data_IF_616613791458
#
_entry.id   IF_616613791458
#
_cell.length_a   1.000
_cell.length_b   1.000
_cell.length_c   1.000
_cell.angle_alpha   90.00
_cell.angle_beta   90.00
_cell.angle_gamma   90.00
#
_symmetry.space_group_name_H-M   'P 1'
#
loop_
_entity.id
_entity.type
_entity.pdbx_description
1 polymer ?
#
# COMPACT_ATOMS: atom_id res chain seq x y z
N UNK A 1 -32.67 -10.21 26.74
CA UNK A 1 -31.60 -11.20 26.28
C UNK A 1 -32.21 -12.35 25.00
N UNK A 2 -31.67 -11.66 24.11
CA UNK A 2 -32.61 -12.23 22.97
C UNK A 2 -30.73 -12.31 21.99
N UNK A 3 -30.92 -13.74 21.70
CA UNK A 3 -29.24 -14.11 21.10
C UNK A 3 -30.22 -14.10 19.62
N UNK A 4 -30.04 -13.08 18.68
CA UNK A 4 -29.87 -13.22 16.36
C UNK A 4 -29.64 -14.50 16.67
N UNK A 5 -30.19 -15.94 16.00
CA UNK A 5 -29.24 -16.21 15.40
C UNK A 5 -29.59 -16.37 13.90
N UNK A 6 -28.24 -15.56 13.31
CA UNK A 6 -27.51 -15.89 11.72
C UNK A 6 -28.74 -17.39 11.00
N UNK A 7 -29.22 -17.16 9.66
CA UNK A 7 -29.44 -18.61 9.34
C UNK A 7 -28.20 -19.42 8.85
N UNK A 8 -28.62 -20.57 8.76
CA UNK A 8 -26.89 -21.29 7.76
C UNK A 8 -26.75 -21.06 6.35
N UNK A 9 -26.10 -20.93 6.03
CA UNK A 9 -25.15 -21.42 4.80
C UNK A 9 -25.99 -21.81 3.34
N UNK A 10 -26.61 -21.14 2.51
CA UNK A 10 -27.34 -21.77 1.81
C UNK A 10 -25.61 -22.75 0.78
N UNK A 11 -25.65 -23.96 0.22
CA UNK A 11 -24.43 -24.39 -0.48
C UNK A 11 -24.99 -24.46 -1.78
N UNK A 12 -24.04 -23.57 -2.30
CA UNK A 12 -24.40 -23.63 -3.82
C UNK A 12 -23.75 -24.98 -4.50
N UNK A 13 -24.25 -25.65 -5.02
CA UNK A 13 -24.22 -27.10 -5.63
C UNK A 13 -23.02 -27.06 -6.83
N UNK A 14 -22.72 -27.57 -6.96
CA UNK A 14 -21.03 -27.58 -8.06
C UNK A 14 -21.33 -27.45 -9.51
N UNK A 15 -20.96 -26.55 -9.81
CA UNK A 15 -20.69 -26.59 -11.36
C UNK A 15 -19.50 -26.80 -11.98
N UNK A 16 -19.24 -27.90 -12.45
CA UNK A 16 -18.22 -28.77 -13.07
C UNK A 16 -16.87 -27.98 -13.72
N UNK A 17 -16.01 -28.02 -13.27
CA UNK A 17 -14.86 -27.43 -13.83
C UNK A 17 -14.78 -27.66 -15.41
N UNK A 18 -14.55 -26.49 -15.97
CA UNK A 18 -14.82 -26.39 -17.30
C UNK A 18 -13.00 -25.65 -17.59
N UNK A 19 -11.33 -26.62 -17.80
CA UNK A 19 -10.60 -25.82 -17.85
C UNK A 19 -10.37 -24.56 -18.93
N UNK A 20 -10.62 -23.60 -18.44
CA UNK A 20 -10.90 -22.50 -19.04
C UNK A 20 -8.93 -21.54 -18.55
N UNK A 21 -8.68 -21.68 -19.55
CA UNK A 21 -7.04 -20.85 -19.84
C UNK A 21 -6.67 -19.77 -19.04
N UNK A 22 -5.86 -19.72 -18.43
CA UNK A 22 -5.46 -18.89 -16.95
C UNK A 22 -5.35 -17.25 -18.02
N UNK A 23 -5.47 -16.33 -17.76
CA UNK A 23 -5.60 -15.20 -18.67
C UNK A 23 -3.73 -14.71 -18.11
N UNK A 24 -3.01 -14.74 -19.02
CA UNK A 24 -1.77 -14.04 -18.31
C UNK A 24 -1.81 -12.72 -18.48
N UNK A 25 -1.56 -12.28 -17.04
CA UNK A 25 -1.19 -11.26 -16.44
C UNK A 25 -0.57 -10.15 -17.39
N UNK A 26 -0.99 -9.06 -17.86
CA UNK A 26 -0.60 -8.28 -18.55
C UNK A 26 1.16 -7.95 -18.17
N UNK A 27 1.97 -7.60 -19.33
CA UNK A 27 3.26 -7.16 -19.03
C UNK A 27 3.26 -5.73 -18.07
N UNK A 28 3.21 -5.30 -16.65
CA UNK A 28 3.12 -3.94 -16.70
C UNK A 28 3.23 -3.90 -15.13
N UNK A 29 3.24 -4.70 -14.38
CA UNK A 29 3.31 -4.73 -12.82
C UNK A 29 4.97 -4.29 -12.51
N UNK A 30 4.76 -2.87 -11.56
CA UNK A 30 6.03 -2.50 -11.29
C UNK A 30 6.88 -3.80 -10.94
N UNK A 31 8.15 -4.14 -11.58
CA UNK A 31 9.33 -5.20 -10.97
C UNK A 31 8.57 -5.46 -9.45
N UNK A 32 8.30 -6.23 -8.95
CA UNK A 32 8.58 -6.68 -7.18
C UNK A 32 9.55 -7.16 -7.12
N UNK A 33 10.66 -6.50 -7.87
CA UNK A 33 12.34 -7.71 -6.95
C UNK A 33 12.92 -6.61 -5.95
N UNK A 34 12.38 -5.38 -5.58
CA UNK A 34 13.11 -4.57 -4.28
C UNK A 34 12.06 -3.55 -3.62
N UNK A 35 12.26 -4.70 -2.59
CA UNK A 35 11.46 -4.13 -1.24
C UNK A 35 9.75 -4.27 -0.73
N UNK A 36 8.83 -5.10 -1.26
CA UNK A 36 7.80 -5.72 -0.88
C UNK A 36 8.42 -7.06 0.23
N UNK A 37 8.82 -7.07 1.27
CA UNK A 37 8.69 -8.78 1.75
C UNK A 37 7.84 -9.47 1.64
N UNK A 38 7.38 -10.00 0.44
CA UNK A 38 6.25 -10.71 0.79
C UNK A 38 6.33 -11.37 -1.10
N UNK A 39 5.77 -12.32 -0.92
CA UNK A 39 6.00 -13.29 -2.41
C UNK A 39 4.84 -12.80 -3.52
N UNK A 40 4.99 -12.73 -4.24
CA UNK A 40 4.00 -12.44 -5.42
C UNK A 40 2.67 -13.19 -4.86
N UNK A 41 2.45 -14.46 -4.71
CA UNK A 41 2.10 -15.06 -4.25
C UNK A 41 0.98 -14.81 -3.30
N UNK A 42 1.80 -14.23 -2.25
CA UNK A 42 1.11 -13.43 -0.74
C UNK A 42 0.55 -12.59 -1.46
N UNK A 43 1.18 -11.64 -2.13
CA UNK A 43 0.21 -10.50 -2.58
C UNK A 43 -0.83 -10.75 -3.10
N UNK A 44 -0.78 -11.44 -3.83
CA UNK A 44 -2.14 -11.92 -4.52
C UNK A 44 -3.33 -12.30 -3.84
N UNK A 45 -2.62 -13.48 -2.59
CA UNK A 45 -3.59 -13.46 -2.17
C UNK A 45 -4.25 -12.53 -1.54
N UNK A 46 -3.56 -11.49 -0.93
CA UNK A 46 -4.34 -10.46 0.08
C UNK A 46 -5.11 -9.35 -0.93
N UNK A 47 -5.12 -9.49 -2.30
CA UNK A 47 -5.91 -8.63 -3.14
C UNK A 47 -6.81 -9.62 -3.02
N UNK A 48 -6.84 -10.81 -3.41
CA UNK A 48 -8.44 -11.09 -3.78
C UNK A 48 -9.07 -11.78 -2.13
N UNK A 49 -8.31 -11.24 -1.04
CA UNK A 49 -9.10 -10.95 0.35
C UNK A 49 -9.66 -9.63 0.40
N UNK A 50 -9.05 -9.28 0.18
CA UNK A 50 -9.42 -7.53 0.10
C UNK A 50 -10.78 -6.92 -0.62
N UNK A 51 -10.40 -7.60 -2.38
CA UNK A 51 -12.07 -7.63 -2.92
C UNK A 51 -13.16 -8.27 -2.64
N UNK A 52 -12.70 -9.76 -1.96
CA UNK A 52 -13.74 -10.60 -1.50
C UNK A 52 -14.63 -10.08 0.01
N UNK A 53 -13.52 -8.99 0.49
CA UNK A 53 -14.64 -8.43 1.93
C UNK A 53 -15.58 -7.02 1.06
N UNK A 54 -14.42 -6.03 0.01
CA UNK A 54 -15.67 -5.00 -0.33
C UNK A 54 -16.23 -5.29 -1.10
N UNK A 55 -16.44 -6.67 -2.09
CA UNK A 55 -17.93 -7.28 -2.63
C UNK A 55 -18.79 -7.53 -1.41
N UNK A 56 -18.37 -8.50 -1.06
CA UNK A 56 -19.22 -8.50 0.41
C UNK A 56 -20.05 -7.65 1.02
N UNK A 57 -19.35 -6.65 1.27
CA UNK A 57 -19.74 -5.10 1.89
C UNK A 57 -20.80 -4.48 0.66
N UNK A 58 -20.65 -4.06 -0.41
CA UNK A 58 -21.10 -3.76 -1.70
C UNK A 58 -22.36 -3.90 -2.35
N UNK A 59 -22.16 -5.80 -2.71
CA UNK A 59 -22.92 -6.39 -3.62
C UNK A 59 -24.06 -7.41 -2.67
N UNK A 60 -23.29 -7.79 -1.61
CA UNK A 60 -23.84 -8.84 -0.73
C UNK A 60 -24.91 -10.01 -2.10
N UNK A 61 -26.01 -9.69 -1.75
CA UNK A 61 -26.99 -10.71 -2.63
C UNK A 61 -27.01 -10.36 -3.73
N UNK A 62 -27.16 -9.37 -3.75
CA UNK A 62 -26.75 -8.73 -5.39
C UNK A 62 -27.18 -7.39 -6.09
N UNK A 63 -27.39 -7.07 -7.17
CA UNK A 63 -27.18 -5.42 -7.53
C UNK A 63 -29.09 -4.83 -8.11
N UNK A 64 -29.72 -4.48 -7.81
CA UNK A 64 -31.03 -4.14 -7.66
C UNK A 64 -31.08 -3.19 -8.76
N UNK A 65 -29.83 -2.39 -8.68
CA UNK A 65 -30.00 -0.72 -9.82
C UNK A 65 -29.85 -1.65 -11.19
N UNK A 66 -28.95 -2.33 -11.07
CA UNK A 66 -28.18 -3.41 -12.43
C UNK A 66 -29.28 -3.72 -13.10
N UNK A 67 -30.29 -4.75 -12.55
CA UNK A 67 -31.56 -5.18 -12.97
C UNK A 67 -32.41 -4.43 -13.96
N UNK A 68 -32.53 -3.03 -13.53
CA UNK A 68 -32.92 -2.15 -14.94
C UNK A 68 -31.86 -1.74 -16.06
N UNK A 69 -31.02 -2.56 -16.36
CA UNK A 69 -30.72 -2.64 -17.66
C UNK A 69 -31.03 -3.80 -18.24
N UNK A 70 -31.05 -3.84 -19.51
CA UNK A 70 -30.93 -5.13 -20.39
C UNK A 70 -30.21 -6.32 -19.90
N UNK A 71 -30.48 -7.70 -19.83
CA UNK A 71 -29.36 -8.30 -19.52
C UNK A 71 -28.42 -8.54 -20.77
N UNK A 72 -29.06 -8.37 -21.87
CA UNK A 72 -28.04 -8.28 -23.08
C UNK A 72 -27.00 -7.32 -23.22
N UNK A 73 -27.41 -5.92 -22.44
CA UNK A 73 -26.79 -4.91 -23.10
C UNK A 73 -25.16 -4.57 -22.95
N UNK A 74 -24.50 -4.51 -23.64
CA UNK A 74 -23.01 -4.14 -23.54
C UNK A 74 -22.47 -3.09 -23.70
N UNK A 75 -21.81 -2.67 -23.19
CA UNK A 75 -21.19 -1.41 -22.43
C UNK A 75 -19.83 -0.98 -22.39
N UNK A 76 -19.22 0.21 -23.16
CA UNK A 76 -17.90 0.58 -22.85
C UNK A 76 -17.65 1.62 -21.45
N UNK A 77 -17.06 1.53 -20.80
CA UNK A 77 -16.80 2.21 -19.55
C UNK A 77 -14.91 3.29 -19.57
N UNK A 78 -15.39 4.51 -19.14
CA UNK A 78 -14.20 4.62 -19.30
C UNK A 78 -13.89 5.60 -17.79
N UNK A 79 -12.60 5.22 -16.85
CA UNK A 79 -12.21 5.67 -15.78
C UNK A 79 -11.72 6.61 -15.76
N UNK A 80 -11.61 8.06 -15.64
CA UNK A 80 -11.22 9.39 -15.73
C UNK A 80 -11.12 9.95 -14.57
N UNK A 81 -10.24 10.17 -14.67
CA UNK A 81 -9.04 10.84 -13.35
C UNK A 81 -9.70 12.44 -13.24
N UNK A 82 -9.68 13.11 -12.12
CA UNK A 82 -10.53 14.48 -12.24
C UNK A 82 -9.45 15.21 -11.88
N UNK A 83 -7.90 15.03 -11.04
CA UNK A 83 -7.19 15.67 -10.66
C UNK A 83 -5.82 15.11 -10.82
N UNK A 84 -4.36 15.65 -11.57
CA UNK A 84 -3.39 15.51 -11.01
C UNK A 84 -3.29 14.24 -10.10
N UNK A 85 -2.21 13.30 -10.54
CA UNK A 85 -2.55 12.15 -9.08
C UNK A 85 -1.44 10.89 -10.05
N UNK A 86 -0.88 10.24 -9.35
CA UNK A 86 -0.54 8.92 -9.81
C UNK A 86 -1.50 8.08 -9.18
N UNK A 87 -1.32 7.11 -10.46
CA UNK A 87 -2.40 5.99 -10.43
C UNK A 87 -1.87 4.57 -9.46
N UNK A 88 -2.61 4.19 -8.69
CA UNK A 88 -2.40 2.66 -8.03
C UNK A 88 -3.63 2.09 -7.57
N UNK A 89 -3.72 1.11 -8.09
CA UNK A 89 -4.41 0.07 -7.84
C UNK A 89 -5.23 -1.32 -8.51
N UNK A 90 -4.49 -0.82 -9.60
CA UNK A 90 -4.75 -1.95 -10.79
C UNK A 90 -4.87 -3.59 -10.55
N UNK A 91 -4.08 -4.07 -9.42
CA UNK A 91 -4.63 -5.76 -9.27
C UNK A 91 -5.93 -5.62 -8.61
N UNK A 92 -6.69 -4.46 -7.90
CA UNK A 92 -7.55 -4.65 -7.03
C UNK A 92 -8.79 -4.40 -7.99
N UNK A 93 -9.11 -3.46 -8.87
CA UNK A 93 -9.66 -3.80 -10.11
C UNK A 93 -10.12 -4.70 -10.99
N UNK A 94 -8.54 -5.25 -11.55
CA UNK A 94 -8.69 -6.43 -12.35
C UNK A 94 -8.93 -7.64 -11.85
N UNK A 95 -8.88 -7.53 -10.26
CA UNK A 95 -9.54 -8.91 -9.33
C UNK A 95 -11.14 -8.93 -9.24
N UNK A 96 -11.99 -7.34 -9.27
CA UNK A 96 -13.12 -7.11 -9.07
C UNK A 96 -13.65 -7.26 -10.41
N UNK A 97 -13.35 -6.62 -11.88
CA UNK A 97 -13.31 -7.62 -13.01
C UNK A 97 -13.43 -8.67 -12.93
N UNK A 98 -12.09 -9.43 -12.50
CA UNK A 98 -12.42 -11.08 -12.61
C UNK A 98 -13.73 -11.77 -11.60
N UNK A 99 -14.28 -11.24 -10.78
CA UNK A 99 -15.18 -11.65 -10.44
C UNK A 99 -16.82 -11.24 -10.76
N UNK A 100 -16.98 -9.86 -10.79
CA UNK A 100 -18.14 -9.62 -11.37
C UNK A 100 -18.18 -9.54 -13.09
N UNK A 101 -17.26 -9.38 -13.62
CA UNK A 101 -17.27 -9.28 -15.04
C UNK A 101 -16.33 -10.44 -16.35
N UNK A 102 -16.38 -11.03 -15.64
CA UNK A 102 -15.04 -11.79 -16.41
C UNK A 102 -14.96 -12.43 -17.82
N UNK A 103 -15.98 -11.90 -18.60
CA UNK A 103 -15.60 -11.77 -20.09
C UNK A 103 -15.48 -10.17 -20.21
N UNK A 104 -15.27 -9.28 -19.48
CA UNK A 104 -15.04 -7.73 -19.49
C UNK A 104 -13.31 -7.45 -20.21
N UNK A 105 -13.18 -7.21 -20.94
CA UNK A 105 -11.02 -6.27 -21.52
C UNK A 105 -11.21 -5.46 -20.70
N UNK A 106 -10.34 -4.90 -20.38
CA UNK A 106 -9.77 -3.76 -19.50
C UNK A 106 -8.37 -3.39 -20.24
N UNK A 107 -8.43 -2.12 -21.10
CA UNK A 107 -7.43 -1.44 -21.74
C UNK A 107 -6.81 0.11 -21.14
N UNK A 108 -5.75 -0.51 -19.88
CA UNK A 108 -4.93 0.47 -19.14
C UNK A 108 -4.61 1.29 -20.03
N UNK A 109 -4.66 3.00 -20.25
CA UNK A 109 -3.87 3.52 -20.33
C UNK A 109 -2.60 4.28 -19.57
N UNK A 110 -3.23 4.12 -18.41
CA UNK A 110 -2.19 4.66 -17.27
C UNK A 110 -1.95 3.38 -16.57
N UNK A 111 -0.27 3.02 -16.27
CA UNK A 111 0.18 1.93 -15.50
C UNK A 111 0.02 2.32 -13.83
N UNK A 112 -0.12 1.19 -13.33
CA UNK A 112 0.63 1.56 -11.28
C UNK A 112 1.75 2.73 -11.27
N UNK A 113 1.83 3.59 -10.79
CA UNK A 113 3.14 4.12 -9.88
C UNK A 113 3.24 5.26 -11.69
N UNK A 114 2.85 5.49 -13.04
CA UNK A 114 2.51 6.50 -13.94
C UNK A 114 1.50 7.87 -13.27
N UNK A 115 1.70 8.79 -13.74
CA UNK A 115 0.70 9.98 -13.49
C UNK A 115 -0.24 10.58 -14.54
N UNK A 116 -1.23 10.87 -14.13
CA UNK A 116 -2.34 11.14 -14.78
C UNK A 116 -2.45 12.57 -14.59
N UNK A 117 -3.14 13.40 -15.66
CA UNK A 117 -3.72 14.65 -16.03
C UNK A 117 -4.85 14.55 -15.44
N UNK A 118 -5.27 16.00 -14.87
CA UNK A 118 -6.98 15.84 -15.11
C UNK A 118 -7.52 15.80 -16.67
N UNK A 119 -8.85 15.18 -16.33
CA UNK A 119 -9.56 14.68 -17.53
C UNK A 119 -8.88 13.56 -18.27
N UNK A 120 -7.89 12.89 -17.65
CA UNK A 120 -7.73 12.19 -18.46
C UNK A 120 -7.92 10.55 -18.11
N UNK A 121 -8.09 9.73 -19.26
CA UNK A 121 -8.69 8.20 -19.21
C UNK A 121 -7.38 7.45 -18.39
N UNK A 122 -8.07 6.44 -17.43
CA UNK A 122 -6.97 5.72 -16.83
C UNK A 122 -6.99 4.11 -17.20
N UNK A 123 -8.49 4.15 -17.58
CA UNK A 123 -8.41 2.45 -18.12
C UNK A 123 -9.70 2.66 -18.69
N UNK A 124 -10.01 1.95 -20.19
CA UNK A 124 -11.18 1.67 -20.53
C UNK A 124 -11.36 0.28 -20.58
N UNK A 125 -12.92 -0.02 -20.56
CA UNK A 125 -13.47 -1.33 -19.78
C UNK A 125 -14.78 -1.92 -21.14
N UNK A 126 -14.40 -2.55 -21.49
CA UNK A 126 -15.71 -3.05 -22.29
C UNK A 126 -16.02 -4.28 -21.91
N UNK A 127 -17.55 -4.55 -21.53
CA UNK A 127 -17.84 -5.65 -21.25
C UNK A 127 -19.50 -5.92 -21.02
N UNK A 128 -20.70 -6.49 -20.17
CA UNK A 128 -21.78 -6.69 -19.89
C UNK A 128 -22.27 -5.34 -19.17
N UNK A 129 -23.10 -4.29 -19.61
CA UNK A 129 -23.34 -3.23 -18.73
C UNK A 129 -23.58 -3.68 -17.45
N UNK A 130 -24.72 -4.26 -17.05
CA UNK A 130 -25.03 -4.90 -15.63
C UNK A 130 -23.78 -5.19 -14.87
N UNK A 131 -22.88 -6.11 -15.04
CA UNK A 131 -21.62 -6.54 -14.61
C UNK A 131 -20.90 -5.15 -14.43
N UNK A 132 -20.36 -4.40 -15.45
CA UNK A 132 -19.82 -3.49 -15.37
C UNK A 132 -20.23 -2.22 -14.07
N UNK A 133 -21.61 -2.29 -14.12
CA UNK A 133 -22.22 -1.03 -12.95
C UNK A 133 -22.25 -1.92 -11.60
N UNK A 134 -22.50 -2.97 -11.46
CA UNK A 134 -22.08 -3.55 -10.15
C UNK A 134 -20.53 -3.69 -9.54
N UNK A 135 -19.69 -3.60 -10.86
CA UNK A 135 -18.31 -3.23 -10.14
C UNK A 135 -17.77 -2.15 -10.10
N UNK A 136 -18.85 -0.79 -10.54
CA UNK A 136 -18.17 0.45 -10.95
C UNK A 136 -17.28 0.78 -9.30
N UNK A 137 -17.97 0.83 -8.23
CA UNK A 137 -18.03 1.32 -6.83
C UNK A 137 -16.72 0.99 -6.54
N UNK A 138 -16.90 -0.60 -6.36
CA UNK A 138 -15.65 -1.26 -5.51
C UNK A 138 -14.45 -1.27 -6.49
N UNK A 139 -14.34 -0.57 -7.86
CA UNK A 139 -13.30 -0.62 -8.45
C UNK A 139 -12.78 0.71 -8.05
N UNK A 140 -13.36 1.79 -8.07
CA UNK A 140 -13.27 3.63 -7.96
C UNK A 140 -12.95 3.49 -6.71
N UNK A 141 -13.29 2.41 -5.73
CA UNK A 141 -13.16 2.48 -4.26
C UNK A 141 -11.85 2.56 -4.30
N UNK A 142 -11.08 1.48 -4.30
CA UNK A 142 -9.64 0.86 -4.48
C UNK A 142 -8.74 1.62 -5.13
N UNK A 143 -9.07 2.47 -6.40
CA UNK A 143 -8.36 2.99 -7.28
C UNK A 143 -8.07 4.74 -6.61
N UNK A 144 -9.59 5.16 -6.35
CA UNK A 144 -9.50 6.45 -5.21
C UNK A 144 -8.47 6.50 -4.07
N UNK A 145 -8.68 5.70 -3.44
CA UNK A 145 -7.36 5.51 -2.19
C UNK A 145 -6.67 5.29 -2.55
N UNK A 146 -5.86 3.99 -3.30
CA UNK A 146 -4.72 4.10 -3.26
C UNK A 146 -3.91 4.90 -3.80
N UNK A 147 -4.26 5.39 -4.81
CA UNK A 147 -3.73 6.73 -5.66
C UNK A 147 -3.61 7.75 -4.93
N UNK A 148 -4.60 8.07 -3.88
CA UNK A 148 -4.70 8.71 -2.83
C UNK A 148 -2.74 8.95 -1.67
N UNK A 149 -2.98 7.68 -1.76
CA UNK A 149 -1.59 7.24 -0.63
C UNK A 149 0.03 7.34 -1.78
N UNK A 150 -0.36 6.92 -3.08
CA UNK A 150 0.76 7.02 -3.93
C UNK A 150 0.95 8.56 -4.73
N UNK A 151 0.07 9.43 -4.44
CA UNK A 151 0.23 10.60 -4.98
C UNK A 151 0.69 11.36 -3.92
N UNK A 152 0.25 11.21 -2.64
CA UNK A 152 1.00 11.57 -1.09
C UNK A 152 2.43 11.58 -1.50
N UNK A 153 2.73 10.32 -1.69
CA UNK A 153 3.86 9.62 -1.26
C UNK A 153 4.58 10.46 -2.23
N UNK A 154 4.26 10.26 -3.82
CA UNK A 154 5.06 10.71 -4.56
C UNK A 154 5.19 12.43 -4.48
N UNK A 155 4.66 13.08 -3.53
CA UNK A 155 4.96 14.69 -3.31
C UNK A 155 6.01 14.53 -2.49
N UNK A 156 6.07 13.36 -1.29
CA UNK A 156 7.39 13.66 0.14
C UNK A 156 8.47 13.13 -0.87
N UNK A 157 8.50 12.07 -1.64
CA UNK A 157 9.68 11.94 -2.38
C UNK A 157 10.33 12.70 -3.15
N UNK A 158 9.69 13.66 -3.49
CA UNK A 158 9.75 14.60 -4.28
C UNK A 158 10.52 15.56 -3.54
N UNK A 159 10.64 16.26 -2.40
CA UNK A 159 10.87 16.92 -1.20
C UNK A 159 12.48 16.36 -1.15
N UNK A 160 12.40 15.32 -1.10
CA UNK A 160 13.92 14.43 -0.15
C UNK A 160 14.75 14.55 -1.86
N UNK A 161 14.55 14.34 -3.27
CA UNK A 161 15.14 14.57 -4.19
C UNK A 161 16.69 15.07 -4.56
N UNK A 162 17.79 14.49 -4.60
CA UNK A 162 18.97 15.22 -4.47
C UNK A 162 19.55 14.88 -2.83
N UNK A 163 18.99 14.53 -1.89
CA UNK A 163 19.36 13.66 -0.54
C UNK A 163 19.80 12.64 -0.52
N UNK A 164 20.33 11.94 0.48
CA UNK A 164 20.65 10.79 0.66
C UNK A 164 19.24 9.67 1.02
N UNK A 165 18.42 10.15 1.80
CA UNK A 165 17.09 10.16 2.18
C UNK A 165 16.24 9.56 1.84
N UNK A 166 15.67 8.41 1.81
CA UNK A 166 14.84 7.69 1.51
C UNK A 166 13.51 7.91 1.97
N UNK A 167 12.39 7.82 1.89
CA UNK A 167 10.81 8.31 2.57
C UNK A 167 10.38 6.57 2.64
N UNK A 168 10.15 6.17 3.92
CA UNK A 168 9.43 5.24 4.07
C UNK A 168 8.10 5.64 4.85
N UNK A 169 7.26 4.17 4.64
CA UNK A 169 5.75 3.86 5.24
C UNK A 169 5.71 3.48 6.80
N UNK A 170 5.23 3.05 7.58
CA UNK A 170 5.16 2.55 8.74
C UNK A 170 4.00 1.75 8.84
N UNK A 171 3.51 1.47 9.95
CA UNK A 171 2.72 -0.05 10.68
C UNK A 171 1.42 0.60 10.67
N UNK A 172 1.14 2.33 11.33
CA UNK A 172 0.46 3.04 11.33
C UNK A 172 -0.82 3.08 9.88
N UNK A 173 -1.11 2.03 9.71
CA UNK A 173 -1.86 1.92 8.01
C UNK A 173 -3.54 1.48 8.56
N UNK A 174 -4.42 1.76 7.81
CA UNK A 174 -5.88 1.42 7.76
C UNK A 174 -5.70 0.05 8.00
N UNK A 175 -6.87 -0.45 8.99
CA UNK A 175 -6.95 -1.71 9.38
C UNK A 175 -7.49 -2.43 8.00
N UNK A 176 -6.33 -4.20 7.93
CA UNK A 176 -7.08 -4.80 6.82
C UNK A 176 -6.26 -4.50 5.62
N UNK A 177 -5.83 -3.25 5.29
CA UNK A 177 -5.62 -2.59 4.21
C UNK A 177 -3.76 -2.57 3.78
N UNK A 178 -2.90 -3.07 4.66
CA UNK A 178 -1.68 -2.76 5.00
C UNK A 178 -0.70 -2.80 3.89
N UNK A 179 -1.10 -4.39 2.78
CA UNK A 179 -0.61 -4.81 1.97
C UNK A 179 -0.75 -3.92 1.09
N UNK A 180 -2.03 -3.02 0.89
CA UNK A 180 -2.28 -2.37 -0.29
C UNK A 180 -2.07 -1.17 -0.16
N UNK A 181 -1.89 -0.15 1.09
CA UNK A 181 -1.28 1.05 1.31
C UNK A 181 -0.24 0.66 1.08
N UNK A 182 0.99 0.01 1.20
CA UNK A 182 2.08 -0.29 1.47
C UNK A 182 2.88 -0.36 -0.06
N UNK A 183 1.73 -1.13 -1.18
CA UNK A 183 1.76 -1.36 -2.68
C UNK A 183 1.94 0.20 -2.73
N UNK A 184 0.98 1.24 -2.29
CA UNK A 184 0.63 2.05 -3.32
C UNK A 184 1.92 3.51 -2.48
N UNK A 185 2.45 2.72 -1.52
CA UNK A 185 3.79 3.48 -1.17
C UNK A 185 4.98 3.16 -2.37
N UNK A 186 5.19 2.21 -2.45
CA UNK A 186 6.24 2.23 -3.67
C UNK A 186 5.74 2.78 -5.04
N UNK A 187 4.35 2.50 -5.52
CA UNK A 187 4.16 2.97 -6.81
C UNK A 187 4.23 4.73 -7.01
N UNK A 188 3.99 5.67 -5.40
CA UNK A 188 4.51 6.88 -5.85
C UNK A 188 6.03 6.82 -5.00
N UNK A 189 6.96 5.83 -5.46
CA UNK A 189 8.01 6.16 -5.33
C UNK A 189 8.71 6.14 -3.93
N UNK A 190 7.73 5.44 -2.89
CA UNK A 190 8.56 5.59 -1.52
C UNK A 190 9.15 3.69 -1.07
N UNK A 191 9.88 3.79 -0.03
CA UNK A 191 9.81 2.35 0.43
C UNK A 191 9.04 1.93 1.34
N UNK A 192 9.17 0.56 1.49
CA UNK A 192 8.62 -0.06 2.96
C UNK A 192 9.17 -0.58 4.07
N UNK A 193 9.05 0.04 5.06
CA UNK A 193 9.59 -0.25 6.67
C UNK A 193 8.57 -2.05 6.45
N UNK A 194 9.23 -2.52 7.76
CA UNK A 194 8.82 -4.01 7.90
C UNK A 194 7.10 -4.19 7.65
N UNK A 195 6.55 -5.03 7.54
CA UNK A 195 5.03 -5.91 7.04
C UNK A 195 4.75 -5.34 8.22
N UNK A 196 4.93 -6.21 9.69
CA UNK A 196 4.27 -7.00 10.70
C UNK A 196 5.33 -6.74 11.86
N UNK A 197 5.09 -7.93 12.84
CA UNK A 197 5.73 -8.32 13.99
C UNK A 197 6.77 -9.50 13.97
N UNK A 198 6.47 -9.83 12.66
CA UNK A 198 7.68 -11.28 12.02
C UNK A 198 8.67 -11.24 11.01
N UNK A 199 8.62 -10.09 10.05
CA UNK A 199 9.03 -10.07 9.02
C UNK A 199 10.83 -9.22 9.61
N UNK A 200 10.50 -8.23 10.14
CA UNK A 200 12.15 -7.81 11.01
C UNK A 200 11.53 -7.30 12.45
N UNK A 201 12.64 -7.06 13.03
CA UNK A 201 12.69 -6.72 14.09
C UNK A 201 12.54 -5.47 14.43
N UNK A 202 11.97 -4.35 15.24
CA UNK A 202 12.56 -2.94 15.91
C UNK A 202 12.12 -3.11 17.65
N UNK A 203 13.73 -2.77 17.93
CA UNK A 203 13.59 -2.66 19.87
C UNK A 203 13.26 -1.70 20.07
N UNK A 204 12.30 -1.35 20.76
CA UNK A 204 12.11 -0.16 21.25
C UNK A 204 11.96 0.02 23.20
N UNK A 205 11.61 1.39 23.65
CA UNK A 205 12.15 1.22 25.18
C UNK A 205 11.96 0.17 25.49
N UNK A 206 10.62 0.13 25.64
CA UNK A 206 9.90 -1.22 26.77
C UNK A 206 10.83 -2.65 26.39
N UNK A 207 11.08 -3.07 25.11
CA UNK A 207 12.23 -3.82 24.63
C UNK A 207 13.10 -4.12 25.65
N UNK A 208 14.21 -2.85 25.38
CA UNK A 208 15.21 -2.46 26.16
C UNK A 208 15.36 -2.30 27.75
N UNK A 209 14.16 -1.77 28.35
CA UNK A 209 13.76 -2.53 29.51
C UNK A 209 13.87 -3.65 30.46
N UNK A 210 12.92 -4.36 29.68
CA UNK A 210 12.31 -5.50 30.04
C UNK A 210 13.54 -6.72 29.44
N UNK A 211 14.81 -6.39 28.51
CA UNK A 211 16.11 -7.40 28.46
C UNK A 211 16.92 -6.79 29.11
N UNK A 212 17.17 -5.91 30.16
CA UNK A 212 17.98 -5.19 31.30
C UNK A 212 19.05 -4.52 30.45
N UNK A 213 18.70 -3.67 29.30
CA UNK A 213 19.59 -2.74 28.37
C UNK A 213 19.29 -2.75 26.95
N UNK A 214 19.96 -1.98 26.18
CA UNK A 214 19.63 -2.11 25.27
C UNK A 214 21.06 -2.82 24.21
N UNK A 215 22.28 -3.29 25.00
CA UNK A 215 22.88 -4.28 24.59
C UNK A 215 22.55 -5.62 24.13
N UNK A 216 21.97 -5.81 25.61
CA UNK A 216 21.44 -7.35 26.00
C UNK A 216 20.03 -7.42 25.31
N UNK A 217 19.21 -6.41 24.84
CA UNK A 217 18.03 -6.49 23.80
C UNK A 217 18.32 -7.06 22.45
N UNK A 218 20.12 -6.11 22.00
CA UNK A 218 20.27 -6.23 20.72
C UNK A 218 20.99 -7.64 20.71
N UNK A 219 22.06 -8.30 21.43
CA UNK A 219 22.51 -9.73 21.68
C UNK A 219 21.53 -10.70 21.66
N UNK A 220 20.09 -10.46 22.07
CA UNK A 220 19.08 -11.57 21.85
C UNK A 220 18.10 -11.60 20.78
N UNK A 221 18.46 -10.10 20.17
CA UNK A 221 17.52 -10.31 18.71
C UNK A 221 18.51 -10.72 17.68
N UNK A 222 20.34 -10.67 17.80
CA UNK A 222 21.02 -11.38 16.97
C UNK A 222 20.64 -12.62 16.59
N UNK A 223 20.54 -13.57 17.71
CA UNK A 223 20.33 -14.71 17.95
C UNK A 223 19.28 -15.41 16.59
N UNK A 224 18.43 -14.12 15.98
CA UNK A 224 17.39 -14.49 15.35
C UNK A 224 17.57 -14.00 14.10
N UNK A 225 18.72 -12.97 13.83
CA UNK A 225 19.11 -12.62 11.96
C UNK A 225 18.67 -13.34 11.12
N UNK A 226 19.05 -14.55 10.99
CA UNK A 226 18.27 -15.46 9.66
C UNK A 226 16.69 -15.72 9.89
N UNK A 227 16.06 -15.59 10.59
CA UNK A 227 14.68 -15.33 10.66
C UNK A 227 14.11 -13.78 9.84
N UNK A 228 14.79 -13.06 9.73
CA UNK A 228 14.53 -11.57 9.73
C UNK A 228 15.10 -11.03 8.61
N UNK A 229 14.19 -9.77 7.92
CA UNK A 229 15.25 -8.93 7.08
C UNK A 229 15.98 -8.30 7.49
N UNK A 230 15.43 -7.24 8.40
CA UNK A 230 16.76 -6.69 9.26
C UNK A 230 16.44 -6.62 11.07
N UNK A 231 17.48 -6.01 11.80
CA UNK A 231 17.34 -5.71 13.03
C UNK A 231 17.77 -4.47 13.20
N UNK A 232 16.71 -3.40 14.12
CA UNK A 232 16.82 -1.91 14.18
C UNK A 232 16.37 -1.49 15.71
N UNK A 233 17.16 -0.61 15.99
CA UNK A 233 17.29 -0.10 17.41
C UNK A 233 16.52 1.11 17.26
N UNK A 234 15.65 1.73 17.77
CA UNK A 234 14.90 2.74 18.35
C UNK A 234 15.77 3.33 19.28
N UNK A 235 16.37 4.66 19.73
CA UNK A 235 16.84 5.21 20.12
C UNK A 235 16.53 6.42 20.73
N UNK A 236 16.07 7.30 21.70
CA UNK A 236 15.77 8.77 22.20
C UNK A 236 16.74 9.82 22.35
N UNK A 237 17.79 9.11 22.59
CA UNK A 237 19.01 10.33 23.31
C UNK A 237 20.31 9.65 22.64
N UNK A 238 21.49 10.90 22.28
CA UNK A 238 22.96 10.38 21.84
C UNK A 238 23.31 9.60 22.36
N UNK A 239 23.11 9.02 23.63
CA UNK A 239 23.82 8.43 24.56
C UNK A 239 23.43 6.95 24.50
N UNK A 240 22.48 6.67 24.06
CA UNK A 240 21.75 5.69 23.54
C UNK A 240 22.22 5.06 22.06
N UNK A 241 22.27 6.30 21.24
CA UNK A 241 22.85 6.00 20.34
C UNK A 241 24.29 5.62 20.24
N UNK A 242 25.46 6.12 21.18
CA UNK A 242 26.35 5.83 21.23
C UNK A 242 26.97 3.97 21.97
N UNK A 243 26.05 3.92 22.30
CA UNK A 243 25.73 2.57 23.15
C UNK A 243 25.38 1.71 21.92
N UNK A 244 24.49 1.74 21.17
CA UNK A 244 23.86 1.41 19.93
C UNK A 244 25.00 0.84 18.37
N UNK A 245 26.22 2.15 18.74
CA UNK A 245 27.05 1.92 17.96
C UNK A 245 28.19 1.08 18.48
N UNK A 246 28.54 1.47 19.68
CA UNK A 246 29.61 -0.03 20.65
C UNK A 246 28.78 -1.24 20.35
N UNK A 247 27.72 -1.33 20.73
CA UNK A 247 26.99 -2.82 20.50
C UNK A 247 27.00 -3.56 19.08
N UNK A 248 27.66 -2.24 18.10
CA UNK A 248 27.57 -3.15 16.41
C UNK A 248 25.92 -2.82 15.81
N UNK A 249 25.21 -1.93 16.37
CA UNK A 249 23.59 -1.87 15.22
C UNK A 249 24.13 -1.42 14.42
N UNK A 250 23.74 -1.95 13.05
CA UNK A 250 23.52 -1.56 11.86
C UNK A 250 22.36 -0.97 11.57
N UNK A 251 21.87 -0.38 12.16
CA UNK A 251 20.75 0.16 11.95
C UNK A 251 19.87 0.89 13.21
N UNK A 252 19.24 2.37 12.76
CA UNK A 252 19.73 2.40 14.35
C UNK A 252 18.27 3.82 13.57
N UNK A 253 17.02 4.04 14.58
CA UNK A 253 15.68 4.51 14.12
C UNK A 253 16.31 5.59 15.55
N UNK A 254 16.36 7.45 14.68
CA UNK A 254 16.25 8.21 16.03
C UNK A 254 14.55 8.71 16.05
N UNK A 255 14.16 8.41 17.32
CA UNK A 255 12.99 8.40 17.56
C UNK A 255 11.86 9.85 18.19
N UNK A 256 11.10 11.20 17.81
CA UNK A 256 11.30 11.82 17.84
C UNK A 256 12.76 12.84 18.67
N UNK A 257 13.81 13.05 17.96
CA UNK A 257 14.72 13.88 17.72
C UNK A 257 14.80 15.10 17.10
N UNK A 258 14.83 16.56 17.21
CA UNK A 258 14.95 17.60 17.07
C UNK A 258 16.29 17.68 16.27
N UNK A 259 16.00 18.64 14.88
CA UNK A 259 17.02 18.52 13.72
C UNK A 259 17.89 18.54 14.63
N UNK A 260 18.79 19.58 15.85
CA UNK A 260 19.96 20.01 15.88
C UNK A 260 20.51 18.23 16.24
N UNK A 261 19.58 17.70 17.06
CA UNK A 261 20.06 16.52 17.92
C UNK A 261 20.60 15.23 16.59
N UNK A 262 19.66 15.89 15.94
CA UNK A 262 19.90 14.41 14.29
C UNK A 262 21.00 14.91 13.71
N UNK A 263 21.30 15.80 13.48
CA UNK A 263 22.54 16.46 12.88
C UNK A 263 24.05 15.78 14.34
N UNK A 264 23.57 16.13 15.20
CA UNK A 264 24.99 15.55 16.14
C UNK A 264 24.82 14.00 16.19
N UNK A 265 23.57 13.46 15.68
CA UNK A 265 23.58 11.89 15.56
C UNK A 265 24.19 11.26 14.74
N UNK A 266 24.42 11.92 13.10
CA UNK A 266 25.06 11.66 11.99
C UNK A 266 26.46 12.48 12.04
N UNK A 267 26.87 12.95 12.77
CA UNK A 267 28.11 13.19 13.12
C UNK A 267 28.88 12.41 14.27
N UNK A 268 27.82 11.56 15.02
CA UNK A 268 28.37 10.90 16.16
C UNK A 268 28.50 9.37 15.17
N UNK A 269 27.92 9.11 14.32
CA UNK A 269 27.12 7.51 13.46
C UNK A 269 28.49 7.85 12.40
N UNK A 270 29.35 9.12 11.66
CA UNK A 270 30.09 8.62 10.79
C UNK A 270 30.15 7.52 9.91
N UNK A 271 28.89 7.18 9.60
CA UNK A 271 28.46 6.63 8.54
C UNK A 271 28.60 4.84 9.23
N UNK A 272 28.93 4.82 10.62
CA UNK A 272 28.79 3.10 10.85
C UNK A 272 27.67 2.56 11.13
N UNK A 273 26.58 3.04 11.02
CA UNK A 273 25.36 2.55 10.68
C UNK A 273 24.05 3.54 9.80
N UNK A 274 23.10 2.43 10.07
CA UNK A 274 22.02 3.78 8.91
C UNK A 274 21.15 4.17 9.57
N UNK A 275 21.16 5.45 9.77
CA UNK A 275 19.87 5.97 10.55
C UNK A 275 18.53 7.11 9.55
N UNK A 276 17.47 6.09 10.52
CA UNK A 276 16.18 6.33 10.18
C UNK A 276 15.67 7.63 10.90
N UNK A 277 15.07 8.88 10.59
CA UNK A 277 14.37 9.20 11.47
C UNK A 277 13.26 8.98 11.90
N UNK A 278 12.41 9.46 12.32
CA UNK A 278 11.13 8.79 13.13
C UNK A 278 10.45 9.78 14.37
N UNK A 279 8.95 10.40 14.27
CA UNK A 279 8.26 11.08 15.18
C UNK A 279 8.64 12.26 14.25
N UNK A 280 6.94 12.77 14.66
CA UNK A 280 6.97 14.60 14.17
C UNK A 280 7.06 15.38 12.81
N UNK A 281 7.43 13.90 11.59
CA UNK A 281 7.97 14.76 10.87
C UNK A 281 7.10 14.95 10.06
N UNK A 282 6.88 16.01 9.36
CA UNK A 282 5.99 16.53 8.83
C UNK A 282 6.04 16.53 7.10
N UNK A 283 5.43 17.35 6.38
CA UNK A 283 5.67 18.08 4.73
C UNK A 283 6.68 18.71 5.11
N UNK A 284 6.62 20.05 5.69
CA UNK A 284 7.27 21.28 6.05
C UNK A 284 8.36 21.13 6.50
N UNK A 285 8.69 19.78 7.39
CA UNK A 285 10.30 19.39 8.04
C UNK A 285 10.97 18.43 7.63
N UNK A 286 10.64 18.07 6.33
CA UNK A 286 10.73 16.77 5.95
C UNK A 286 12.77 17.32 5.07
N UNK A 287 12.20 18.35 4.44
CA UNK A 287 13.58 18.53 3.94
C UNK A 287 14.49 18.83 4.64
N UNK A 288 14.57 19.03 5.95
CA UNK A 288 15.35 19.89 6.10
C UNK A 288 16.12 18.89 7.29
N UNK A 289 15.46 17.32 7.29
CA UNK A 289 15.67 16.26 8.35
C UNK A 289 16.72 15.67 6.93
N UNK A 290 16.20 15.88 5.87
CA UNK A 290 16.64 14.95 4.59
C UNK A 290 18.09 16.12 4.47
N UNK A 291 18.19 17.08 4.81
CA UNK A 291 19.39 17.59 4.24
C UNK A 291 20.68 17.01 5.55
N UNK A 292 20.12 16.65 6.57
CA UNK A 292 21.29 16.13 7.71
C UNK A 292 21.70 15.20 7.85
N UNK A 293 21.49 14.32 6.63
CA UNK A 293 22.64 13.00 6.08
C UNK A 293 22.08 12.00 6.17
N UNK A 294 21.26 12.00 7.33
CA UNK A 294 20.40 10.50 7.45
C UNK A 294 19.77 9.92 6.53
N UNK A 295 19.82 8.44 6.22
CA UNK A 295 19.58 7.53 5.39
C UNK A 295 18.09 7.48 4.89
N UNK A 296 17.10 7.36 5.69
CA UNK A 296 15.58 7.22 6.18
C UNK A 296 15.00 7.86 6.84
N UNK A 297 13.93 8.01 6.25
CA UNK A 297 12.44 8.99 6.99
C UNK A 297 11.44 8.19 6.97
N UNK A 298 10.72 7.82 8.36
CA UNK A 298 9.53 7.31 8.40
C UNK A 298 8.81 8.33 8.60
N UNK A 299 7.69 7.87 7.64
CA UNK A 299 6.21 9.11 7.70
C UNK A 299 4.95 8.43 8.00
N UNK A 300 4.58 8.64 8.78
CA UNK A 300 3.10 7.72 9.47
C UNK A 300 2.29 8.77 8.59
N UNK A 301 2.07 9.58 8.45
CA UNK A 301 1.03 10.57 7.44
C UNK A 301 1.03 10.24 6.80
N UNK A 302 2.33 9.77 5.54
CA UNK A 302 1.72 9.01 4.22
C UNK A 302 0.72 7.42 4.25
N UNK A 303 0.33 6.61 5.27
CA UNK A 303 -0.37 5.98 5.01
C UNK A 303 -1.67 5.89 6.14
N UNK A 304 -1.31 6.33 7.43
CA UNK A 304 -2.81 6.86 8.43
C UNK A 304 -3.55 8.03 7.43
N UNK A 305 -3.31 9.13 6.98
CA UNK A 305 -3.59 10.24 6.75
C UNK A 305 -4.10 10.23 5.06
N UNK A 306 -5.59 9.41 4.76
CA UNK A 306 -5.86 9.22 3.77
C UNK A 306 -6.76 10.35 2.92
N UNK A 307 -5.98 10.70 1.83
CA UNK A 307 -7.02 11.82 0.90
C UNK A 307 -7.45 11.32 -0.25
N UNK A 308 -8.70 10.40 -0.44
CA UNK A 308 -8.56 10.02 -2.11
C UNK A 308 -9.15 11.21 -3.22
N UNK A 309 -7.99 10.31 -4.07
CA UNK A 309 -8.24 11.11 -5.90
C UNK A 309 -9.53 10.37 -6.14
N UNK A 310 -10.03 11.92 -7.11
CA UNK A 310 -11.13 12.02 -7.45
C UNK A 310 -11.18 11.08 -8.66
N UNK A 311 -12.02 10.21 -9.14
CA UNK A 311 -12.18 9.44 -10.56
C UNK A 311 -13.58 9.26 -10.50
N UNK A 312 -13.97 9.35 -11.63
CA UNK A 312 -15.31 8.44 -12.12
C UNK A 312 -15.39 7.78 -13.06
N UNK A 313 -15.94 6.71 -13.28
CA UNK A 313 -16.65 5.83 -14.44
C UNK A 313 -17.66 6.25 -15.18
N UNK A 314 -17.53 6.02 -16.78
CA UNK A 314 -18.57 6.88 -17.52
C UNK A 314 -18.86 5.83 -18.32
N UNK A 315 -20.10 5.45 -18.60
CA UNK A 315 -20.31 5.09 -20.11
C UNK A 315 -20.50 5.28 -21.53
N UNK A 316 -19.69 5.03 -22.48
CA UNK A 316 -20.00 5.83 -23.91
C UNK A 316 -21.19 5.82 -23.98
N UNK A 317 -21.79 6.88 -24.44
CA UNK A 317 -23.48 7.30 -25.51
C UNK A 317 -23.66 6.46 -26.89
N UNK A 318 -22.92 5.22 -26.91
CA UNK A 318 -22.51 4.36 -27.73
C UNK A 318 -24.27 3.53 -28.12
N UNK A 319 -25.32 3.78 -29.16
CA UNK A 319 -26.60 3.19 -29.21
C UNK A 319 -25.76 1.11 -28.85
N UNK A 320 -26.69 0.97 -27.99
CA UNK A 320 -26.56 -0.72 -27.99
C UNK A 320 -26.67 -0.94 -29.07
N UNK A 321 -26.00 -1.46 -29.75
CA UNK A 321 -26.20 -2.40 -31.19
C UNK A 321 -26.87 -3.77 -30.96
N UNK A 322 -28.22 -3.56 -31.38
CA UNK A 322 -28.79 -5.10 -30.48
C UNK A 322 -28.61 -6.53 -31.17
#
# INVERSE_FOLDING_TARGET
>A
MLRRRWPPRLAVRGATQAHAARPRLGRGLPRMDKGLNVSEREFLKQVHQDVERALDEDVGPGDLTAELVPAAARATATITCRQAAVVCGRPWVEEVLRRLAPTARADWRVPDGGTCAPGQAVVVIEGAARELLTAERTCLNFLQTLSGVATKTARYVKVVEGTRAAVLDTRKTIPGLRTAQKYAVRCGGGQNHRMGLYDAILIKENHIAAAGGLTAAFRAAQALKGRVAFIQVEVETLRQLQEALDAGVDMVLLDNMPLETVLEAVQLAQGRCSLEVSGGVTFETLRAYAETGVDRISVGALIKDVTAVDFSMRFSERPLEA
#
